data_IF_460707190586
#
_entry.id   IF_460707190586
#
_cell.length_a   1.000
_cell.length_b   1.000
_cell.length_c   1.000
_cell.angle_alpha   90.00
_cell.angle_beta   90.00
_cell.angle_gamma   90.00
#
_symmetry.space_group_name_H-M   'P 1'
#
loop_
_entity.id
_entity.type
_entity.pdbx_description
1 polymer ?
#
# COMPACT_ATOMS: atom_id res chain seq x y z
N UNK A 1 -1.12 -30.29 -16.00
CA UNK A 1 -1.91 -29.31 -14.94
C UNK A 1 -0.90 -28.57 -14.35
N UNK A 2 -0.77 -27.46 -15.31
CA UNK A 2 -0.05 -26.04 -14.47
C UNK A 2 -1.18 -25.60 -13.66
N UNK A 3 -0.75 -25.30 -12.29
CA UNK A 3 -1.71 -24.71 -11.17
C UNK A 3 -1.75 -22.97 -11.54
N UNK A 4 -3.09 -22.61 -11.81
CA UNK A 4 -3.38 -21.16 -12.39
C UNK A 4 -3.44 -20.03 -11.01
N UNK A 5 -2.38 -20.84 -9.83
CA UNK A 5 -2.34 -19.57 -8.66
C UNK A 5 -0.85 -19.66 -9.22
N UNK A 6 -0.14 -19.43 -10.02
CA UNK A 6 1.03 -18.76 -10.27
C UNK A 6 1.15 -17.92 -11.41
N UNK A 7 0.09 -17.13 -11.70
CA UNK A 7 0.23 -16.11 -12.55
C UNK A 7 0.35 -14.93 -11.73
N UNK A 8 2.03 -14.93 -11.75
CA UNK A 8 2.64 -13.73 -11.71
C UNK A 8 2.19 -12.52 -10.05
N UNK A 9 2.83 -13.26 -9.17
CA UNK A 9 2.93 -12.45 -8.03
C UNK A 9 4.59 -12.19 -8.27
N UNK A 10 4.81 -10.89 -8.08
CA UNK A 10 5.64 -10.06 -8.85
C UNK A 10 6.27 -9.20 -7.52
N UNK A 11 5.67 -10.18 -6.22
CA UNK A 11 5.83 -9.98 -4.84
C UNK A 11 7.24 -10.82 -4.20
N UNK A 12 8.20 -9.97 -3.94
CA UNK A 12 8.86 -10.85 -2.86
C UNK A 12 8.87 -11.91 -2.13
N UNK A 13 9.38 -13.41 -2.00
CA UNK A 13 9.23 -14.55 -1.54
C UNK A 13 8.50 -14.27 0.21
N UNK A 14 8.47 -13.14 0.77
CA UNK A 14 8.39 -12.58 1.91
C UNK A 14 7.29 -11.79 1.84
N UNK A 15 6.07 -12.08 1.51
CA UNK A 15 4.52 -10.82 1.10
C UNK A 15 3.81 -11.58 2.21
N UNK A 16 3.89 -9.99 3.01
CA UNK A 16 2.71 -10.75 3.93
C UNK A 16 1.26 -10.02 3.46
N UNK A 17 0.11 -10.12 3.79
CA UNK A 17 -1.03 -9.98 2.99
C UNK A 17 -1.47 -8.35 2.72
N UNK A 18 -0.88 -7.60 3.88
CA UNK A 18 -0.83 -5.95 3.52
C UNK A 18 0.18 -5.59 2.45
N UNK A 19 0.93 -6.13 2.48
CA UNK A 19 2.04 -6.22 1.36
C UNK A 19 1.46 -6.48 0.24
N UNK A 20 0.77 -7.53 -0.02
CA UNK A 20 0.37 -7.83 -1.27
C UNK A 20 -1.10 -6.62 -1.33
N UNK A 21 -1.94 -6.80 -0.59
CA UNK A 21 -2.83 -5.83 -0.70
C UNK A 21 -2.18 -4.06 -1.61
N UNK A 22 -0.81 -3.39 -0.89
CA UNK A 22 -0.53 -2.82 -1.51
C UNK A 22 0.40 -2.89 -2.63
N UNK A 23 0.78 -3.84 -2.94
CA UNK A 23 0.95 -4.01 -4.41
C UNK A 23 0.39 -3.95 -5.32
N UNK A 24 -0.83 -4.77 -5.36
CA UNK A 24 -1.86 -5.12 -6.17
C UNK A 24 -2.94 -3.82 -6.40
N UNK A 25 -2.70 -2.74 -5.33
CA UNK A 25 -3.15 -1.37 -5.26
C UNK A 25 -2.48 -0.33 -6.47
N UNK A 26 -1.29 -0.45 -5.74
CA UNK A 26 -0.20 -0.02 -6.46
C UNK A 26 -0.57 -0.15 -8.24
N UNK A 27 -0.88 -1.40 -8.47
CA UNK A 27 -1.12 -1.69 -9.88
C UNK A 27 -2.16 -1.07 -10.42
N UNK A 28 -3.46 -1.44 -9.80
CA UNK A 28 -4.49 -0.72 -9.68
C UNK A 28 -4.13 1.26 -9.86
N UNK A 29 -4.17 1.45 -9.09
CA UNK A 29 -3.27 3.24 -9.44
C UNK A 29 -2.92 3.59 -10.56
N UNK A 30 -1.87 2.51 -10.88
CA UNK A 30 -0.59 3.10 -12.08
C UNK A 30 -1.75 2.49 -13.35
N UNK A 31 -2.37 1.40 -13.22
CA UNK A 31 -3.37 2.02 -14.57
C UNK A 31 -4.04 2.97 -14.67
N UNK A 32 -4.55 3.54 -14.01
CA UNK A 32 -5.01 5.08 -14.02
C UNK A 32 -4.72 6.28 -14.95
N UNK A 33 -4.99 7.35 -15.58
CA UNK A 33 -4.51 8.25 -16.09
C UNK A 33 -3.31 9.00 -14.81
N UNK A 34 -2.32 9.44 -15.63
CA UNK A 34 -1.16 10.16 -14.10
C UNK A 34 -1.45 11.14 -13.86
N UNK A 35 -1.39 11.21 -12.73
CA UNK A 35 -1.78 12.13 -11.59
C UNK A 35 -2.90 12.07 -10.93
N UNK A 36 -4.06 10.87 -11.06
CA UNK A 36 -5.24 10.93 -10.67
C UNK A 36 -4.57 9.55 -9.53
N UNK A 37 -4.98 10.04 -8.33
CA UNK A 37 -4.74 8.99 -6.79
C UNK A 37 -6.47 8.77 -6.77
N UNK A 38 -7.09 7.32 -6.98
CA UNK A 38 -8.11 6.93 -7.10
C UNK A 38 -8.49 6.85 -4.97
N UNK A 39 -7.22 6.20 -4.59
CA UNK A 39 -7.48 5.96 -2.67
C UNK A 39 -6.12 6.83 -1.84
N UNK A 40 -6.95 7.37 -1.40
CA UNK A 40 -6.29 8.49 -0.10
C UNK A 40 -5.87 7.55 1.27
N UNK A 41 -6.62 6.36 1.46
CA UNK A 41 -6.53 5.53 2.61
C UNK A 41 -6.13 4.60 2.78
N UNK A 42 -6.01 3.38 3.37
CA UNK A 42 -5.47 2.15 3.54
C UNK A 42 -5.81 1.91 5.13
N UNK A 43 -7.41 1.18 5.96
CA UNK A 43 -7.03 0.11 7.09
C UNK A 43 -6.88 -0.80 6.93
N UNK A 44 -5.69 -1.61 7.52
CA UNK A 44 -5.56 -3.07 7.98
C UNK A 44 -6.51 -3.56 8.99
N UNK A 45 -7.18 -4.80 8.35
CA UNK A 45 -7.87 -5.82 10.53
C UNK A 45 -7.02 -7.25 9.76
N UNK A 46 -7.08 -7.78 10.32
CA UNK A 46 -6.37 -9.07 10.58
C UNK A 46 -6.53 -10.31 9.20
N UNK A 47 -8.00 -9.81 8.80
CA UNK A 47 -8.20 -10.76 7.62
C UNK A 47 -8.91 -9.76 6.06
N UNK A 48 -8.97 -8.46 6.21
CA UNK A 48 -9.71 -7.78 6.02
C UNK A 48 -8.63 -6.41 5.62
N UNK A 49 -9.28 -5.59 4.26
CA UNK A 49 -8.48 -4.50 4.09
C UNK A 49 -9.96 -3.32 4.15
N UNK A 50 -10.27 -2.03 4.55
CA UNK A 50 -10.86 -0.78 3.65
C UNK A 50 -9.76 0.04 3.30
N UNK A 51 -9.90 0.30 2.05
CA UNK A 51 -9.84 1.13 0.68
C UNK A 51 -10.89 2.58 1.10
N UNK A 52 -10.22 3.51 1.37
CA UNK A 52 -10.76 4.86 1.12
C UNK A 52 -10.24 5.80 0.08
N UNK A 53 -11.66 5.61 -0.65
CA UNK A 53 -11.34 6.37 -1.85
C UNK A 53 -11.25 8.16 -1.83
N UNK A 54 -10.58 8.42 -2.89
CA UNK A 54 -10.57 10.16 -2.66
C UNK A 54 -12.05 10.77 -3.00
N UNK A 55 -12.61 10.26 -2.90
CA UNK A 55 -14.49 10.24 -3.14
C UNK A 55 -15.29 10.34 -2.01
N UNK A 56 -14.06 9.42 -0.53
CA UNK A 56 -14.77 9.29 0.62
C UNK A 56 -15.99 7.99 0.71
N UNK A 57 -15.50 7.11 -0.35
CA UNK A 57 -15.91 5.58 -0.09
C UNK A 57 -15.03 4.71 0.86
N UNK A 58 -15.98 4.12 1.52
CA UNK A 58 -15.16 3.22 2.55
C UNK A 58 -15.04 1.81 1.61
N UNK A 59 -14.33 0.69 1.41
CA UNK A 59 -14.69 -0.06 0.00
C UNK A 59 -14.07 -1.54 1.24
N UNK A 60 -14.34 -2.19 1.71
CA UNK A 60 -14.09 -3.40 2.56
C UNK A 60 -14.04 -4.77 1.62
N UNK A 61 -12.46 -5.17 1.67
CA UNK A 61 -12.36 -5.85 0.65
C UNK A 61 -11.14 -6.90 1.38
N UNK A 62 -11.17 -8.73 1.05
CA UNK A 62 -10.13 -9.28 1.71
C UNK A 62 -8.83 -9.38 1.52
N UNK A 63 -7.94 -9.97 2.37
CA UNK A 63 -6.58 -9.20 3.09
C UNK A 63 -5.66 -9.47 1.71
N UNK A 64 -6.01 -10.48 0.61
CA UNK A 64 -5.20 -11.40 -0.36
C UNK A 64 -6.31 -10.90 -1.84
N UNK A 65 -6.82 -9.99 -2.18
CA UNK A 65 -7.30 -9.56 -2.90
C UNK A 65 -6.62 -9.09 -4.34
N UNK A 66 -7.50 -9.91 -5.37
CA UNK A 66 -6.59 -9.39 -6.49
C UNK A 66 -6.38 -7.87 -7.33
N UNK A 67 -5.91 -7.48 -8.43
CA UNK A 67 -5.86 -6.59 -8.88
C UNK A 67 -7.02 -6.11 -9.77
N UNK A 68 -7.77 -7.46 -9.94
CA UNK A 68 -9.34 -7.33 -10.61
C UNK A 68 -10.32 -7.03 -9.76
N UNK A 69 -10.13 -7.51 -8.47
CA UNK A 69 -11.23 -7.28 -7.11
C UNK A 69 -11.23 -6.59 -6.94
N UNK A 70 -9.99 -5.59 -6.68
CA UNK A 70 -9.87 -4.56 -6.60
C UNK A 70 -10.37 -3.55 -7.15
N UNK A 71 -10.05 -3.42 -8.47
CA UNK A 71 -10.70 -2.56 -9.30
C UNK A 71 -11.78 -2.66 -9.94
N UNK A 72 -12.97 -4.07 -9.61
CA UNK A 72 -14.09 -4.35 -9.62
C UNK A 72 -14.99 -3.67 -8.67
N UNK A 73 -14.32 -3.44 -7.31
CA UNK A 73 -15.19 -2.87 -6.01
C UNK A 73 -14.70 -1.59 -6.41
N UNK A 74 -13.80 -0.82 -6.65
CA UNK A 74 -13.51 0.65 -6.69
C UNK A 74 -14.34 1.15 -8.52
N UNK A 75 -14.27 0.32 -9.08
CA UNK A 75 -15.21 0.71 -10.22
C UNK A 75 -17.06 0.89 -10.33
N UNK A 76 -17.21 0.45 -9.00
CA UNK A 76 -18.31 -0.01 -8.31
C UNK A 76 -19.04 1.93 -8.04
N UNK A 77 -18.42 2.68 -7.84
CA UNK A 77 -18.07 3.90 -7.11
C UNK A 77 -17.66 5.05 -7.59
N UNK A 78 -16.69 4.65 -8.84
CA UNK A 78 -16.23 5.69 -9.83
C UNK A 78 -15.83 5.17 -11.22
N UNK A 79 -15.28 5.85 -12.22
CA UNK A 79 -15.24 5.63 -13.73
C UNK A 79 -13.27 5.54 -13.08
N UNK A 80 -12.98 4.00 -13.84
CA UNK A 80 -11.93 3.55 -13.89
C UNK A 80 -11.23 3.15 -15.39
N UNK A 81 -9.95 3.58 -15.51
CA UNK A 81 -9.43 2.94 -16.63
C UNK A 81 -9.29 1.93 -16.75
N UNK A 82 -9.52 0.75 -17.86
CA UNK A 82 -8.88 -0.56 -17.85
C UNK A 82 -7.57 -0.93 -16.89
N UNK A 83 -7.37 -2.21 -16.08
CA UNK A 83 -6.26 -2.77 -15.69
C UNK A 83 -5.09 -2.82 -16.85
N UNK A 84 -4.26 -2.51 -16.93
CA UNK A 84 -2.75 -2.23 -17.98
C UNK A 84 -1.66 -3.32 -17.06
N UNK A 85 -1.71 -4.85 -17.44
CA UNK A 85 -0.94 -5.53 -17.18
C UNK A 85 0.57 -5.32 -17.31
N UNK A 86 1.07 -4.27 -18.33
CA UNK A 86 2.36 -4.14 -18.73
C UNK A 86 2.26 -2.28 -17.74
N UNK A 87 1.42 -2.02 -16.54
CA UNK A 87 1.96 -0.44 -16.52
C UNK A 87 3.56 -0.74 -15.64
N UNK A 88 3.76 -1.25 -14.95
CA UNK A 88 5.17 -1.25 -14.38
C UNK A 88 6.08 -1.03 -15.13
N UNK A 89 6.29 -0.91 -16.84
CA UNK A 89 7.27 -0.74 -17.48
C UNK A 89 7.05 1.00 -17.63
N UNK A 90 5.99 1.54 -17.08
CA UNK A 90 5.89 2.99 -17.14
C UNK A 90 5.83 3.67 -15.97
N UNK A 91 6.63 2.80 -14.79
CA UNK A 91 6.58 3.76 -13.91
C UNK A 91 6.75 5.26 -13.89
N UNK A 92 6.25 5.99 -12.68
CA UNK A 92 6.39 7.62 -13.32
C UNK A 92 8.02 8.02 -13.39
N UNK A 93 8.84 8.74 -14.17
CA UNK A 93 9.78 9.17 -13.90
C UNK A 93 9.94 10.27 -13.22
N UNK A 94 8.82 10.77 -13.17
CA UNK A 94 8.18 12.89 -12.55
C UNK A 94 7.46 12.75 -10.93
N UNK A 95 8.36 13.70 -10.41
CA UNK A 95 7.88 14.21 -8.75
C UNK A 95 6.54 14.19 -8.91
N UNK A 96 5.39 13.94 -9.27
CA UNK A 96 4.37 14.51 -8.90
C UNK A 96 4.12 14.01 -7.56
N UNK A 97 2.90 14.64 -6.77
CA UNK A 97 2.47 14.22 -5.48
C UNK A 97 2.17 12.54 -5.41
N UNK A 98 1.64 12.54 -6.90
CA UNK A 98 0.40 11.24 -7.11
C UNK A 98 1.76 10.00 -7.63
N UNK A 99 3.09 10.27 -8.17
CA UNK A 99 4.08 9.34 -8.26
C UNK A 99 4.89 9.10 -6.78
N UNK A 100 4.74 10.10 -6.20
CA UNK A 100 5.28 10.33 -4.95
C UNK A 100 4.33 9.29 -3.89
N UNK A 101 3.52 8.79 -4.10
CA UNK A 101 2.25 8.32 -3.47
C UNK A 101 2.20 6.79 -3.81
N UNK A 102 2.56 6.59 -4.94
CA UNK A 102 2.74 5.11 -5.85
C UNK A 102 3.65 4.57 -5.45
N UNK A 103 5.11 5.69 -5.07
CA UNK A 103 6.30 4.82 -5.01
C UNK A 103 6.45 4.62 -3.22
N UNK A 104 5.69 5.41 -2.13
CA UNK A 104 5.04 4.76 -1.14
C UNK A 104 4.09 3.67 -0.50
N UNK A 105 3.03 3.25 -1.88
CA UNK A 105 2.62 2.13 -1.50
C UNK A 105 3.61 0.89 -2.09
N UNK A 106 4.15 0.73 -2.89
CA UNK A 106 5.37 0.27 -3.34
C UNK A 106 6.47 -0.11 -2.61
N UNK A 107 7.06 0.61 -1.93
CA UNK A 107 8.33 0.45 -0.62
C UNK A 107 7.55 -0.08 0.49
N UNK A 108 6.27 0.54 0.40
CA UNK A 108 5.71 -0.32 1.93
C UNK A 108 5.46 -1.87 1.44
N UNK A 109 4.60 -2.08 0.51
CA UNK A 109 4.51 -2.64 0.10
C UNK A 109 6.07 -4.20 0.04
N UNK A 110 6.91 -3.70 -0.61
CA UNK A 110 7.81 -4.64 -1.18
C UNK A 110 8.80 -4.49 0.48
N UNK A 111 8.85 -3.74 1.33
CA UNK A 111 9.55 -4.01 2.52
C UNK A 111 8.69 -3.96 3.92
N UNK A 112 7.40 -4.40 3.66
CA UNK A 112 6.48 -4.62 4.82
C UNK A 112 6.83 -5.56 6.17
N UNK A 113 7.35 -6.68 5.73
CA UNK A 113 8.17 -7.78 6.70
C UNK A 113 9.36 -7.22 7.30
N UNK A 114 9.84 -6.29 7.32
CA UNK A 114 10.71 -5.80 7.50
C UNK A 114 10.59 -5.43 9.23
N UNK A 115 9.24 -5.00 9.18
CA UNK A 115 9.11 -4.55 10.46
C UNK A 115 8.60 -5.40 11.27
N UNK A 116 8.61 -6.45 11.18
CA UNK A 116 8.38 -7.55 12.39
C UNK A 116 9.59 -8.16 12.46
N UNK A 117 10.52 -8.25 11.23
CA UNK A 117 12.34 -8.61 11.43
C UNK A 117 12.94 -7.60 11.97
N UNK A 118 12.74 -6.63 12.59
CA UNK A 118 13.40 -5.46 13.12
C UNK A 118 12.75 -5.29 14.34
N UNK A 119 11.39 -5.08 14.20
CA UNK A 119 10.61 -5.42 15.50
C UNK A 119 9.35 -6.84 15.91
N UNK A 120 9.88 -7.25 16.62
CA UNK A 120 8.72 -8.56 16.49
C UNK A 120 7.31 -8.26 17.05
N UNK A 121 6.27 -8.71 16.52
CA UNK A 121 4.82 -7.91 16.42
C UNK A 121 4.36 -6.79 15.84
N UNK A 122 5.85 -5.76 15.34
CA UNK A 122 5.12 -4.61 14.22
C UNK A 122 4.63 -5.06 13.12
N UNK A 123 4.05 -4.64 12.82
CA UNK A 123 3.07 -4.58 11.70
C UNK A 123 2.19 -3.10 11.08
N UNK A 124 1.80 -3.12 10.06
CA UNK A 124 1.86 -1.62 9.07
C UNK A 124 -0.26 -1.94 9.69
N UNK A 125 -0.62 -0.87 9.89
CA UNK A 125 -1.99 -0.92 10.53
C UNK A 125 -3.00 0.40 10.12
N UNK A 126 -2.19 1.47 9.48
CA UNK A 126 -3.03 2.27 8.65
C UNK A 126 -2.33 3.07 7.80
N UNK A 127 -2.03 3.68 6.17
CA UNK A 127 -2.10 4.40 5.68
C UNK A 127 -2.77 5.22 5.20
N UNK A 128 -2.55 6.37 5.56
CA UNK A 128 -3.43 7.89 5.00
C UNK A 128 -2.82 8.79 4.53
N UNK A 129 -2.94 9.24 3.41
CA UNK A 129 -2.60 10.33 2.21
C UNK A 129 -3.82 12.01 3.04
N UNK A 130 -2.37 12.55 3.79
CA UNK A 130 -2.71 13.95 4.41
C UNK A 130 -2.76 14.95 3.88
N UNK A 131 -2.83 15.45 2.61
CA UNK A 131 -2.31 16.71 1.77
C UNK A 131 -0.88 16.19 1.16
N UNK A 132 -0.22 16.87 1.51
CA UNK A 132 1.67 16.58 1.64
C UNK A 132 2.44 15.62 2.04
N UNK A 133 0.98 14.89 3.35
CA UNK A 133 2.37 13.95 3.83
C UNK A 133 1.68 12.54 3.97
N UNK A 134 2.35 11.65 4.16
CA UNK A 134 1.18 10.17 4.44
C UNK A 134 1.61 9.78 6.11
N UNK A 135 0.34 9.92 6.73
CA UNK A 135 -0.28 9.63 7.90
C UNK A 135 0.09 7.84 7.92
N UNK A 136 1.08 7.26 8.49
CA UNK A 136 1.19 5.57 8.67
C UNK A 136 1.28 5.65 10.32
N UNK A 137 0.14 4.35 10.13
CA UNK A 137 0.26 3.75 12.11
C UNK A 137 0.23 1.96 11.52
N UNK A 138 1.48 2.19 12.72
CA UNK A 138 2.05 0.87 13.12
C UNK A 138 1.68 0.40 14.54
N UNK A 139 1.43 -0.89 14.75
CA UNK A 139 0.49 -1.70 15.58
C UNK A 139 1.86 -2.69 16.16
N UNK A 140 1.75 -3.05 17.96
CA UNK A 140 2.69 -3.73 18.44
C UNK A 140 1.59 -4.27 19.33
N UNK A 141 1.27 -5.33 19.81
CA UNK A 141 0.33 -5.90 21.26
C UNK A 141 -0.89 -4.80 20.49
N UNK A 142 -1.00 -4.20 22.03
CA UNK A 142 -1.91 -3.17 21.54
C UNK A 142 -1.98 -1.21 21.56
N UNK A 143 -0.49 -1.48 21.87
CA UNK A 143 0.12 -0.79 20.94
C UNK A 143 -0.12 0.42 19.70
N UNK A 144 -0.25 1.43 19.54
CA UNK A 144 -0.57 1.77 17.96
C UNK A 144 0.74 3.20 18.25
N UNK A 145 1.75 3.22 16.99
CA UNK A 145 2.23 4.30 17.09
C UNK A 145 2.49 4.81 15.63
N UNK A 146 2.27 6.35 15.48
CA UNK A 146 1.73 7.19 14.48
C UNK A 146 2.94 7.76 13.35
N UNK A 147 2.81 7.77 12.33
CA UNK A 147 4.32 8.36 12.02
C UNK A 147 3.60 9.49 10.68
N UNK A 148 4.54 10.25 10.52
CA UNK A 148 4.70 11.47 9.47
C UNK A 148 5.54 11.29 8.03
N UNK A 149 4.97 10.59 6.84
CA UNK A 149 6.17 10.78 6.22
C UNK A 149 5.77 11.89 4.95
N UNK A 150 6.67 12.59 5.07
CA UNK A 150 6.50 14.00 3.65
C UNK A 150 6.59 13.34 2.43
N UNK A 151 4.98 13.86 1.61
CA UNK A 151 5.20 13.29 -0.13
C UNK A 151 5.85 14.54 -0.81
N UNK A 152 7.01 14.90 -0.60
CA UNK A 152 7.37 15.72 -0.94
C UNK A 152 9.43 15.51 -1.89
N UNK A 153 9.24 14.40 -1.36
CA UNK A 153 10.35 13.26 -1.49
C UNK A 153 10.07 12.09 -2.04
N UNK A 154 11.21 11.06 -2.43
CA UNK A 154 11.03 10.16 -2.82
C UNK A 154 10.88 9.45 -1.88
N UNK A 155 10.04 8.43 -0.86
CA UNK A 155 9.35 7.71 0.07
C UNK A 155 10.26 6.46 0.21
N UNK A 156 12.07 6.24 0.70
CA UNK A 156 12.88 4.88 0.45
C UNK A 156 13.05 4.19 1.53
N UNK A 157 12.48 2.95 1.97
CA UNK A 157 12.88 1.91 3.47
C UNK A 157 12.26 2.24 4.39
N UNK A 158 11.13 2.66 4.30
CA UNK A 158 9.98 3.41 5.05
C UNK A 158 9.70 2.34 6.21
N UNK A 159 9.35 1.29 5.66
CA UNK A 159 8.95 0.06 6.76
C UNK A 159 10.49 0.09 7.92
N UNK A 160 11.63 0.24 6.75
CA UNK A 160 12.72 0.32 7.88
C UNK A 160 13.07 1.30 8.94
N UNK A 161 12.28 2.51 8.40
CA UNK A 161 12.87 3.56 9.29
C UNK A 161 11.41 3.59 10.28
N UNK A 162 10.36 3.15 10.00
CA UNK A 162 9.85 2.84 10.79
C UNK A 162 9.42 2.10 12.18
N UNK A 163 10.58 1.11 11.87
CA UNK A 163 10.70 0.04 12.89
C UNK A 163 11.97 0.42 13.53
N UNK A 164 12.91 1.50 13.23
CA UNK A 164 14.29 2.00 13.89
C UNK A 164 13.68 2.93 15.16
N UNK A 165 12.40 3.60 14.79
CA UNK A 165 11.84 5.09 15.69
C UNK A 165 10.81 4.14 16.58
N UNK A 166 10.23 2.88 16.12
CA UNK A 166 9.45 2.10 17.29
C UNK A 166 10.51 1.37 18.45
N UNK A 167 11.29 1.22 17.95
CA UNK A 167 12.59 0.42 18.51
C UNK A 167 12.74 1.56 19.53
N UNK A 168 13.44 2.74 18.67
CA UNK A 168 14.13 4.06 20.00
C UNK A 168 13.15 4.59 20.67
N UNK A 169 12.00 4.45 20.60
CA UNK A 169 10.79 5.11 21.66
C UNK A 169 10.51 3.67 22.81
N UNK A 170 10.81 2.55 22.29
CA UNK A 170 10.67 1.57 23.64
C UNK A 170 12.19 1.20 24.33
N UNK A 171 12.79 1.99 23.95
CA UNK A 171 14.07 2.44 25.24
C UNK A 171 13.98 3.06 26.06
#
# INVERSE_FOLDING_TARGET
>A
MTDPAMEHSNLPRAATFRGNLLSRLTLVELSQPECVAIVEGVEFAEDSTTLITTSGHRIRMPGWATSEEIHEALAAFMPLAPLDPDCWQSFPYDMTPWAIWLTLHYDLASLEHHLDDNVPGLHLVEVHRDGEHARIVTGIGDERVRHEVPLTEQPLAVPVDLAFEVMRLRR
#
